data_IF_469005262609
#
_entry.id   IF_469005262609
#
_cell.length_a   1.000
_cell.length_b   1.000
_cell.length_c   1.000
_cell.angle_alpha   90.00
_cell.angle_beta   90.00
_cell.angle_gamma   90.00
#
_symmetry.space_group_name_H-M   'P 1'
#
loop_
_entity.id
_entity.type
_entity.pdbx_description
1 polymer ?
#
# COMPACT_ATOMS: atom_id res chain seq x y z
N UNK A 1 3.23 6.06 -48.44
CA UNK A 1 3.10 4.65 -48.65
C UNK A 1 3.22 3.63 -47.73
N UNK A 2 2.73 2.71 -47.18
CA UNK A 2 2.35 2.22 -45.81
C UNK A 2 2.52 2.53 -44.20
N UNK A 3 1.34 2.07 -43.50
CA UNK A 3 1.12 2.15 -42.37
C UNK A 3 0.05 0.94 -42.69
N UNK A 4 0.02 -0.38 -42.77
CA UNK A 4 -0.06 -1.44 -41.73
C UNK A 4 -1.49 -1.29 -41.34
N UNK A 5 -2.64 -1.99 -41.40
CA UNK A 5 -3.20 -3.25 -41.11
C UNK A 5 -3.64 -4.03 -40.23
N UNK A 6 -3.73 -3.37 -38.97
CA UNK A 6 -3.98 -3.80 -37.73
C UNK A 6 -5.36 -3.32 -37.42
N UNK A 7 -6.09 -2.48 -38.31
CA UNK A 7 -7.36 -2.24 -38.21
C UNK A 7 -8.83 -2.92 -38.59
N UNK A 8 -8.23 -3.87 -38.79
CA UNK A 8 -9.19 -4.85 -39.61
C UNK A 8 -9.96 -5.43 -38.77
N UNK A 9 -9.66 -5.74 -37.25
CA UNK A 9 -10.38 -6.93 -36.46
C UNK A 9 -12.07 -5.94 -35.89
N UNK A 10 -12.11 -4.80 -36.11
CA UNK A 10 -13.42 -3.92 -35.51
C UNK A 10 -14.69 -3.90 -36.80
N UNK A 11 -13.89 -4.07 -37.92
CA UNK A 11 -15.23 -4.03 -39.29
C UNK A 11 -15.54 -5.82 -39.72
N UNK A 12 -16.06 -6.27 -38.88
CA UNK A 12 -16.57 -7.56 -38.48
C UNK A 12 -17.75 -8.13 -38.78
N UNK A 13 -18.40 -6.93 -37.70
CA UNK A 13 -19.99 -6.68 -37.63
C UNK A 13 -20.48 -5.49 -38.52
N UNK A 14 -22.00 -6.03 -39.89
CA UNK A 14 -22.29 -5.32 -40.13
C UNK A 14 -23.14 -4.24 -38.88
N UNK A 15 -22.60 -2.77 -38.95
CA UNK A 15 -22.96 -1.88 -38.46
C UNK A 15 -24.10 -1.25 -38.44
N UNK A 16 -24.73 -0.99 -38.23
CA UNK A 16 -26.42 -0.34 -39.31
C UNK A 16 -26.01 0.87 -39.39
N UNK A 17 -25.89 1.78 -40.52
CA UNK A 17 -25.59 3.12 -41.02
C UNK A 17 -26.53 4.45 -40.35
N UNK A 18 -27.60 3.82 -39.22
CA UNK A 18 -27.97 4.71 -38.67
C UNK A 18 -27.61 4.82 -37.13
N UNK A 19 -26.65 4.05 -36.83
CA UNK A 19 -25.34 3.81 -36.05
C UNK A 19 -24.57 4.72 -35.49
N UNK A 20 -23.76 5.15 -37.28
CA UNK A 20 -23.16 5.52 -37.45
C UNK A 20 -22.33 7.00 -37.04
N UNK A 21 -23.43 7.80 -36.49
CA UNK A 21 -23.30 8.83 -35.66
C UNK A 21 -22.77 8.75 -34.32
N UNK A 22 -23.65 7.94 -33.45
CA UNK A 22 -23.53 7.20 -32.21
C UNK A 22 -21.98 6.92 -32.13
N UNK A 23 -21.34 5.88 -33.37
CA UNK A 23 -19.83 5.80 -33.33
C UNK A 23 -19.27 6.53 -33.47
N UNK A 24 -19.50 7.18 -34.11
CA UNK A 24 -18.31 9.19 -34.27
C UNK A 24 -18.68 9.34 -32.86
N UNK A 25 -20.03 9.34 -32.71
CA UNK A 25 -19.80 10.62 -30.93
C UNK A 25 -19.28 9.66 -29.97
N UNK A 26 -19.17 8.13 -29.98
CA UNK A 26 -18.60 7.69 -28.58
C UNK A 26 -16.54 7.53 -29.12
N UNK A 27 -16.35 7.42 -30.08
CA UNK A 27 -14.78 7.55 -30.60
C UNK A 27 -14.43 8.95 -30.66
N UNK A 28 -15.09 10.31 -31.15
CA UNK A 28 -15.12 11.46 -29.98
C UNK A 28 -14.75 11.52 -29.10
N UNK A 29 -15.75 11.11 -28.10
CA UNK A 29 -15.83 11.43 -26.49
C UNK A 29 -14.62 10.32 -26.06
N UNK A 30 -13.96 9.06 -26.73
CA UNK A 30 -13.01 8.66 -25.99
C UNK A 30 -11.35 9.18 -26.68
N UNK A 31 -11.55 9.78 -27.67
CA UNK A 31 -10.20 10.63 -28.12
C UNK A 31 -10.42 11.89 -27.72
N UNK A 32 -11.41 12.70 -27.17
CA UNK A 32 -11.40 13.59 -25.92
C UNK A 32 -11.25 13.37 -24.88
N UNK A 33 -11.26 12.19 -23.94
CA UNK A 33 -10.58 11.70 -22.92
C UNK A 33 -9.18 11.49 -22.74
N UNK A 34 -8.31 12.07 -23.65
CA UNK A 34 -6.94 11.39 -24.26
C UNK A 34 -6.70 12.84 -23.96
N UNK A 35 -7.01 13.92 -23.59
CA UNK A 35 -6.58 15.14 -23.53
C UNK A 35 -4.39 14.97 -22.35
N UNK A 36 -3.36 15.17 -22.70
CA UNK A 36 -2.53 15.48 -21.77
C UNK A 36 -2.34 15.74 -20.93
N UNK A 37 -3.27 17.27 -20.48
CA UNK A 37 -3.34 17.82 -19.53
C UNK A 37 -3.87 16.45 -18.29
N UNK A 38 -4.78 15.80 -18.91
CA UNK A 38 -5.43 15.23 -17.65
C UNK A 38 -4.17 14.20 -17.15
N UNK A 39 -3.12 13.33 -17.66
CA UNK A 39 -2.17 12.91 -17.34
C UNK A 39 -0.77 13.60 -16.59
N UNK A 40 -0.71 14.86 -16.80
CA UNK A 40 -0.09 16.11 -16.24
C UNK A 40 -0.46 16.37 -15.02
N UNK A 41 -2.43 16.41 -15.12
CA UNK A 41 -2.70 16.85 -13.41
C UNK A 41 -2.78 15.80 -12.56
N UNK A 42 -2.61 13.80 -13.15
CA UNK A 42 -2.47 12.64 -11.83
C UNK A 42 -0.80 12.99 -11.41
N UNK A 43 -0.02 13.05 -12.56
CA UNK A 43 1.01 13.24 -12.48
C UNK A 43 1.44 14.17 -11.45
N UNK A 44 0.88 14.99 -11.22
CA UNK A 44 1.24 16.47 -10.32
C UNK A 44 0.58 15.66 -8.58
N UNK A 45 -0.47 15.05 -8.97
CA UNK A 45 -1.50 14.86 -7.60
C UNK A 45 0.04 14.14 -6.90
N UNK A 46 0.53 12.76 -7.69
CA UNK A 46 1.12 11.46 -7.41
C UNK A 46 2.26 11.84 -7.01
N UNK A 47 3.03 13.40 -7.64
CA UNK A 47 4.36 14.05 -6.88
C UNK A 47 3.83 14.30 -5.36
N UNK A 48 2.76 15.19 -5.38
CA UNK A 48 1.94 15.41 -4.15
C UNK A 48 2.27 14.61 -2.81
N UNK A 49 1.39 13.03 -3.69
CA UNK A 49 0.86 11.85 -2.79
C UNK A 49 2.53 11.26 -2.31
N UNK A 50 3.89 11.11 -3.03
CA UNK A 50 4.81 10.99 -2.55
C UNK A 50 5.27 11.50 -1.51
N UNK A 51 5.26 12.84 -1.61
CA UNK A 51 5.75 13.89 -0.67
C UNK A 51 4.99 13.41 0.49
N UNK A 52 3.75 13.50 0.41
CA UNK A 52 2.63 13.42 1.87
C UNK A 52 3.40 11.78 2.41
N UNK A 53 3.42 10.76 1.52
CA UNK A 53 3.69 9.52 1.62
C UNK A 53 4.66 9.22 2.65
N UNK A 54 6.25 10.19 1.86
CA UNK A 54 7.32 9.82 2.50
C UNK A 54 7.17 10.66 3.90
N UNK A 55 6.53 11.77 4.08
CA UNK A 55 6.34 12.53 5.19
C UNK A 55 5.45 11.43 6.44
N UNK A 56 4.42 10.75 6.03
CA UNK A 56 3.29 10.13 6.95
C UNK A 56 4.46 8.71 7.31
N UNK A 57 4.88 8.07 6.32
CA UNK A 57 6.13 6.94 6.68
C UNK A 57 7.24 7.12 8.06
N UNK A 58 7.61 8.71 7.71
CA UNK A 58 8.40 8.89 8.28
C UNK A 58 7.76 9.25 10.46
N UNK A 59 6.80 10.11 10.18
CA UNK A 59 5.83 10.16 11.31
C UNK A 59 5.81 8.74 12.14
N UNK A 60 4.73 8.20 11.14
CA UNK A 60 4.37 6.57 11.58
C UNK A 60 5.52 5.91 12.38
N UNK A 61 6.86 5.62 11.56
CA UNK A 61 7.93 5.34 12.23
C UNK A 61 8.51 6.01 13.67
N UNK A 62 8.57 7.50 13.56
CA UNK A 62 8.47 8.46 14.74
C UNK A 62 7.61 8.16 15.61
N UNK A 63 6.09 7.55 15.58
CA UNK A 63 5.62 7.63 17.00
C UNK A 63 5.59 6.14 17.19
N UNK A 64 6.05 5.17 16.64
CA UNK A 64 6.33 3.89 16.52
C UNK A 64 7.43 3.57 17.92
N UNK A 65 8.85 4.69 17.21
CA UNK A 65 9.30 4.84 18.53
C UNK A 65 9.11 5.61 19.62
N UNK A 66 8.60 6.84 19.90
CA UNK A 66 7.85 7.10 20.83
C UNK A 66 7.21 6.60 21.74
N UNK A 67 6.64 5.28 21.34
CA UNK A 67 5.89 4.57 22.23
C UNK A 67 6.33 3.05 22.81
N UNK A 68 7.30 2.80 21.58
CA UNK A 68 8.15 2.54 22.44
C UNK A 68 9.49 2.60 23.30
N UNK A 69 9.53 3.95 22.97
CA UNK A 69 10.34 4.29 24.31
C UNK A 69 9.87 4.66 25.80
N UNK A 70 8.33 4.99 25.55
CA UNK A 70 7.47 4.81 26.78
C UNK A 70 6.91 3.87 27.41
N UNK A 71 6.81 2.76 26.26
CA UNK A 71 6.54 1.31 26.85
C UNK A 71 7.20 0.53 27.62
N UNK A 72 8.57 0.71 26.94
CA UNK A 72 9.85 -0.44 27.37
C UNK A 72 10.76 0.12 28.06
N UNK A 73 11.15 1.46 27.87
CA UNK A 73 12.13 2.45 28.61
C UNK A 73 11.63 3.66 29.75
N UNK A 74 10.13 3.81 29.86
CA UNK A 74 9.73 5.27 30.19
C UNK A 74 9.99 6.58 30.08
N UNK A 75 9.96 6.35 29.02
CA UNK A 75 11.06 7.88 28.42
C UNK A 75 10.06 8.52 27.15
N UNK A 76 9.43 9.78 26.82
CA UNK A 76 9.75 10.11 25.83
C UNK A 76 10.12 10.79 24.84
N UNK A 77 10.83 9.76 23.99
CA UNK A 77 12.12 9.95 22.68
C UNK A 77 11.75 9.74 21.92
N UNK A 78 12.09 10.38 20.65
CA UNK A 78 11.65 9.82 19.52
C UNK A 78 13.11 9.53 18.48
N UNK A 79 14.36 8.70 19.24
CA UNK A 79 14.77 8.70 18.90
C UNK A 79 14.35 7.11 18.87
N UNK A 80 15.67 6.48 17.54
CA UNK A 80 15.34 4.91 17.60
C UNK A 80 15.55 4.16 18.99
N UNK A 81 14.50 2.90 18.49
CA UNK A 81 14.37 2.09 19.88
C UNK A 81 13.62 0.85 19.57
N UNK A 82 13.91 -0.32 20.03
CA UNK A 82 13.92 -1.54 19.83
C UNK A 82 13.32 -2.03 21.38
N UNK A 83 12.59 -3.01 21.11
CA UNK A 83 11.96 -3.47 22.29
C UNK A 83 13.18 -4.63 23.38
N UNK A 84 14.15 -4.82 22.67
CA UNK A 84 15.64 -5.60 22.90
C UNK A 84 16.31 -4.57 23.89
N UNK A 85 16.84 -5.17 25.29
CA UNK A 85 17.53 -4.57 26.11
C UNK A 85 16.81 -3.97 27.63
N UNK A 86 15.52 -3.96 27.63
CA UNK A 86 14.80 -3.37 28.22
C UNK A 86 15.32 -3.84 29.64
N UNK A 87 14.30 -2.76 31.14
CA UNK A 87 14.52 -3.64 31.95
C UNK A 87 13.57 -3.97 33.01
N UNK A 88 12.61 -4.28 32.20
CA UNK A 88 11.16 -4.47 33.11
C UNK A 88 10.90 -6.00 33.34
N UNK A 89 11.99 -7.02 33.15
CA UNK A 89 11.86 -8.02 33.44
C UNK A 89 10.66 -8.94 33.06
N UNK A 90 10.17 -9.83 33.95
CA UNK A 90 8.61 -10.31 33.14
C UNK A 90 7.47 -9.39 33.48
N UNK A 91 7.37 -8.21 33.58
CA UNK A 91 6.38 -7.25 33.74
C UNK A 91 6.40 -6.47 32.16
N UNK A 92 7.29 -7.22 31.23
CA UNK A 92 7.42 -6.81 29.83
C UNK A 92 5.83 -7.51 29.27
N UNK A 93 5.19 -8.36 29.47
CA UNK A 93 4.03 -9.16 29.57
C UNK A 93 2.73 -8.42 29.18
N UNK A 94 2.80 -7.33 30.01
CA UNK A 94 1.63 -6.26 30.55
C UNK A 94 2.24 -5.28 29.45
N UNK A 95 2.73 -5.40 28.61
CA UNK A 95 2.88 -4.04 28.13
C UNK A 95 1.97 -4.17 26.25
N UNK A 96 2.24 -5.77 25.90
CA UNK A 96 1.65 -5.80 24.47
C UNK A 96 0.18 -6.04 25.03
N UNK A 97 -0.40 -6.69 26.11
CA UNK A 97 -1.73 -6.42 26.39
C UNK A 97 -2.38 -5.62 26.87
N UNK A 98 -1.47 -4.29 27.65
CA UNK A 98 -2.65 -2.57 27.87
C UNK A 98 -2.19 -2.31 25.97
N UNK A 99 -1.14 -2.56 25.31
CA UNK A 99 -1.33 -2.12 23.74
C UNK A 99 -2.32 -2.64 22.91
N UNK A 100 -2.93 -4.17 23.43
CA UNK A 100 -3.78 -4.80 22.41
C UNK A 100 -5.61 -4.41 23.59
N UNK A 101 -5.66 -3.65 24.66
CA UNK A 101 -6.63 -3.39 25.38
C UNK A 101 -6.63 -1.80 24.77
N UNK A 102 -6.04 -1.08 24.44
CA UNK A 102 -6.07 0.63 23.83
C UNK A 102 -6.21 0.23 22.93
N UNK A 103 -5.34 -0.48 21.49
CA UNK A 103 -6.31 -1.03 20.16
C UNK A 103 -7.63 -1.48 19.89
N UNK A 104 -8.14 -2.30 21.11
CA UNK A 104 -9.16 -2.89 21.25
C UNK A 104 -10.53 -1.85 21.50
N UNK A 105 -10.31 -0.65 22.57
CA UNK A 105 -11.31 0.34 22.92
C UNK A 105 -11.17 1.01 21.62
N UNK A 106 -9.78 1.62 20.95
CA UNK A 106 -9.76 2.29 19.62
C UNK A 106 -10.86 1.76 18.82
N UNK A 107 -10.54 0.72 18.36
CA UNK A 107 -11.21 -0.12 17.19
C UNK A 107 -13.34 -0.08 17.72
N UNK A 108 -13.44 0.26 19.07
CA UNK A 108 -14.80 -0.05 19.33
C UNK A 108 -15.57 0.94 19.37
N UNK A 109 -14.38 2.05 19.77
CA UNK A 109 -15.60 3.11 19.85
C UNK A 109 -15.17 4.64 18.56
N UNK A 110 -13.97 4.02 17.86
CA UNK A 110 -13.36 5.24 17.12
C UNK A 110 -13.42 4.84 15.54
N UNK A 111 -13.56 3.20 14.95
CA UNK A 111 -13.81 3.48 13.98
C UNK A 111 -13.27 1.53 13.79
N UNK A 112 -14.94 0.79 13.32
CA UNK A 112 -14.66 -0.74 12.97
C UNK A 112 -13.59 -1.11 11.97
N UNK A 113 -13.36 0.00 10.85
CA UNK A 113 -12.23 -0.35 9.96
C UNK A 113 -10.64 0.28 10.01
N UNK A 114 -10.79 0.53 11.56
CA UNK A 114 -8.75 0.08 12.18
C UNK A 114 -8.73 -1.67 12.10
N UNK A 115 -9.61 -2.26 12.50
CA UNK A 115 -9.53 -3.50 12.25
C UNK A 115 -8.79 -4.01 11.07
N UNK A 116 -8.59 -5.17 11.31
CA UNK A 116 -7.36 -6.05 10.07
C UNK A 116 -6.15 -5.87 9.26
N UNK A 117 -5.80 -5.85 7.90
CA UNK A 117 -4.87 -5.84 7.79
C UNK A 117 -4.20 -5.04 7.23
N UNK A 118 -5.08 -4.24 6.54
CA UNK A 118 -4.51 -2.87 5.37
C UNK A 118 -5.19 -3.15 4.28
N UNK A 119 -4.27 -4.12 3.98
CA UNK A 119 -4.21 -4.61 2.35
C UNK A 119 -5.66 -4.62 1.25
N UNK A 120 -5.97 -6.02 2.17
CA UNK A 120 -7.64 -6.12 1.72
C UNK A 120 -8.56 -5.51 1.87
N UNK A 121 -8.82 -4.84 2.53
CA UNK A 121 -9.49 -3.73 3.16
C UNK A 121 -9.16 -2.32 1.66
N UNK A 122 -7.94 -2.19 1.86
CA UNK A 122 -7.88 -0.88 0.66
C UNK A 122 -8.14 -2.07 -0.93
N UNK A 123 -8.40 -2.99 -0.89
CA UNK A 123 -8.75 -3.78 -2.02
C UNK A 123 -10.51 -3.77 -2.69
N UNK A 124 -10.86 -3.77 -1.17
CA UNK A 124 -12.58 -3.89 -0.80
C UNK A 124 -12.92 -2.46 -1.43
N UNK A 125 -12.31 -1.65 -0.94
CA UNK A 125 -13.00 -0.11 -1.18
C UNK A 125 -12.34 0.07 -2.74
N UNK A 126 -11.28 -0.38 -3.63
CA UNK A 126 -10.79 -0.04 -4.71
C UNK A 126 -12.24 -0.77 -5.48
N UNK A 127 -12.91 -2.09 -5.05
CA UNK A 127 -13.68 -2.93 -5.95
C UNK A 127 -15.39 -2.71 -5.66
N UNK A 128 -15.49 -2.16 -4.35
CA UNK A 128 -16.91 -2.33 -4.20
C UNK A 128 -17.41 -0.60 -4.07
N UNK A 129 -16.47 0.65 -3.26
CA UNK A 129 -16.58 2.12 -2.93
C UNK A 129 -15.81 3.01 -3.67
N UNK A 130 -15.91 2.48 -5.50
CA UNK A 130 -15.57 3.39 -6.37
C UNK A 130 -14.22 4.08 -5.72
N UNK A 131 -12.95 3.32 -5.05
CA UNK A 131 -12.19 3.97 -4.61
C UNK A 131 -12.22 4.94 -3.23
N UNK A 132 -13.33 5.15 -2.03
CA UNK A 132 -13.46 6.01 -1.59
C UNK A 132 -13.33 5.04 -0.23
N UNK A 133 -12.04 5.99 0.41
CA UNK A 133 -11.69 5.62 1.83
C UNK A 133 -12.02 6.41 2.55
N UNK A 134 -13.11 6.10 4.25
CA UNK A 134 -13.40 6.78 4.72
C UNK A 134 -12.21 8.08 5.66
N UNK A 135 -11.94 9.15 5.36
CA UNK A 135 -10.79 10.38 5.61
C UNK A 135 -10.09 9.97 7.28
N UNK A 136 -10.94 9.24 8.25
CA UNK A 136 -10.63 9.17 9.27
C UNK A 136 -9.58 8.19 9.41
N UNK A 137 -10.24 6.78 8.57
CA UNK A 137 -8.90 5.99 8.49
C UNK A 137 -7.48 6.19 8.22
N UNK A 138 -7.19 7.34 7.55
CA UNK A 138 -6.54 8.17 7.67
C UNK A 138 -5.58 8.38 8.49
N UNK A 139 -5.99 8.29 9.29
CA UNK A 139 -5.86 9.12 10.71
C UNK A 139 -5.48 7.84 11.93
N UNK A 140 -6.45 7.27 12.39
CA UNK A 140 -6.90 6.33 12.79
C UNK A 140 -5.87 5.06 12.84
N UNK A 141 -5.99 4.40 11.06
CA UNK A 141 -5.09 3.32 11.16
C UNK A 141 -3.20 3.10 11.34
N UNK A 142 -2.77 3.94 11.32
CA UNK A 142 -1.50 4.44 11.84
C UNK A 142 -1.07 4.36 12.78
N UNK A 143 -2.07 5.58 13.45
CA UNK A 143 -2.40 5.67 15.21
C UNK A 143 -2.45 4.25 15.98
N UNK A 144 -3.54 3.48 15.62
CA UNK A 144 -3.62 2.15 16.09
C UNK A 144 -1.96 1.03 16.10
N UNK A 145 -1.62 1.11 14.10
CA UNK A 145 -0.87 0.77 14.44
C UNK A 145 0.16 0.61 14.90
N UNK A 146 0.49 2.29 15.21
CA UNK A 146 1.71 2.48 16.38
C UNK A 146 1.98 1.94 17.41
N UNK A 147 0.26 2.40 18.11
CA UNK A 147 0.27 1.89 19.43
C UNK A 147 0.74 -0.13 19.47
N UNK A 148 0.26 -1.06 18.34
CA UNK A 148 0.85 -2.31 18.45
C UNK A 148 2.03 -2.39 18.30
N UNK A 149 2.75 -1.97 17.34
CA UNK A 149 3.90 -2.51 17.22
C UNK A 149 4.73 -1.88 18.09
N UNK A 150 4.82 -0.33 18.88
CA UNK A 150 5.44 0.49 19.75
C UNK A 150 5.07 -0.40 21.04
N UNK A 151 4.31 -1.35 21.32
CA UNK A 151 3.83 -1.83 22.62
C UNK A 151 4.20 -3.44 22.12
N UNK A 152 5.00 -3.73 21.70
CA UNK A 152 5.32 -5.12 20.95
C UNK A 152 4.43 -5.87 20.33
N UNK A 153 3.88 -5.46 20.04
CA UNK A 153 2.62 -6.60 18.66
C UNK A 153 3.89 -7.01 17.98
N UNK A 154 3.12 -8.63 17.49
CA UNK A 154 4.05 -8.66 16.22
C UNK A 154 3.40 -8.38 15.01
N UNK A 155 3.79 -7.17 15.01
CA UNK A 155 3.30 -6.97 13.26
C UNK A 155 4.15 -5.77 12.56
N UNK A 156 4.17 -5.93 11.33
CA UNK A 156 4.58 -4.58 10.24
C UNK A 156 4.17 -3.70 10.30
N UNK A 157 4.69 -2.27 9.82
CA UNK A 157 4.11 -1.23 9.26
C UNK A 157 4.05 -1.80 7.86
N UNK A 158 4.16 -2.44 7.27
CA UNK A 158 3.45 -2.80 5.90
C UNK A 158 1.93 -2.43 5.70
N UNK A 159 1.69 -3.03 6.59
CA UNK A 159 -0.78 -3.15 5.69
C UNK A 159 -1.28 -1.66 6.49
N UNK A 160 -0.70 -1.17 7.40
CA UNK A 160 -0.92 0.33 7.90
C UNK A 160 -0.23 1.08 6.98
N UNK A 161 0.99 1.02 6.38
CA UNK A 161 1.41 2.31 5.58
C UNK A 161 0.52 2.41 4.18
N UNK A 162 0.29 0.78 3.58
CA UNK A 162 -0.26 0.85 2.24
C UNK A 162 -1.68 1.26 2.65
N UNK A 163 -2.01 0.86 3.76
CA UNK A 163 -3.92 1.27 3.69
C UNK A 163 -4.28 2.96 3.96
N UNK A 164 -3.00 3.34 5.01
CA UNK A 164 -2.61 5.05 5.23
C UNK A 164 -2.62 5.73 3.89
N UNK A 165 -1.35 5.52 3.10
CA UNK A 165 -1.11 5.92 1.67
C UNK A 165 -2.37 5.88 0.81
N UNK A 166 -2.99 4.46 0.82
CA UNK A 166 -4.30 4.48 -0.07
C UNK A 166 -5.29 5.50 0.47
N UNK A 167 -5.51 5.72 1.55
CA UNK A 167 -7.01 6.34 2.32
C UNK A 167 -6.40 8.02 1.82
N UNK A 168 -5.22 8.15 2.03
CA UNK A 168 -5.00 10.05 1.76
C UNK A 168 -4.90 10.05 0.32
N UNK A 169 -4.32 8.63 -0.56
CA UNK A 169 -4.59 8.95 -2.17
C UNK A 169 -6.19 9.30 -2.61
N UNK A 170 -6.69 8.45 -1.97
CA UNK A 170 -8.14 8.49 -2.18
C UNK A 170 -9.10 10.05 -1.47
N UNK A 171 -8.84 9.99 -0.17
CA UNK A 171 -8.68 11.37 0.11
C UNK A 171 -8.50 12.83 -0.69
N UNK A 172 -7.69 12.50 -1.69
CA UNK A 172 -7.05 13.89 -2.65
C UNK A 172 -8.15 13.62 -3.83
N UNK A 173 -8.31 12.21 -4.10
CA UNK A 173 -9.01 12.05 -4.99
C UNK A 173 -10.78 12.63 -4.57
N UNK A 174 -10.98 12.46 -3.58
CA UNK A 174 -12.25 12.87 -3.15
C UNK A 174 -12.64 14.40 -3.27
N UNK A 175 -11.28 15.25 -2.60
CA UNK A 175 -11.32 16.65 -2.59
C UNK A 175 -11.15 17.26 -4.25
N UNK A 176 -10.31 16.29 -4.89
CA UNK A 176 -10.80 17.08 -6.42
C UNK A 176 -12.05 16.16 -7.36
N UNK A 177 -12.25 16.94 -8.36
CA UNK A 177 -13.53 16.35 -9.24
C UNK A 177 -13.15 14.95 -9.84
N UNK A 178 -12.58 14.01 -9.57
CA UNK A 178 -11.94 12.68 -10.27
C UNK A 178 -12.70 11.94 -10.54
N UNK A 179 -12.88 11.21 -11.12
CA UNK A 179 -13.43 9.80 -11.74
C UNK A 179 -13.32 8.53 -10.49
N UNK A 180 -13.78 7.72 -10.76
CA UNK A 180 -13.65 6.34 -10.16
C UNK A 180 -11.91 5.89 -10.35
N UNK A 181 -11.96 5.98 -11.46
CA UNK A 181 -10.74 5.52 -12.06
C UNK A 181 -9.42 6.29 -11.92
N UNK A 182 -9.59 7.46 -11.61
CA UNK A 182 -8.82 8.54 -11.57
C UNK A 182 -8.36 8.29 -9.97
N UNK A 183 -9.46 8.01 -9.19
CA UNK A 183 -9.06 7.71 -7.46
C UNK A 183 -8.20 6.73 -7.46
N UNK A 184 -9.13 5.65 -8.20
CA UNK A 184 -8.04 4.32 -8.07
C UNK A 184 -6.71 4.17 -8.53
N UNK A 185 -6.09 4.88 -9.33
CA UNK A 185 -5.50 5.64 -9.55
C UNK A 185 -4.45 5.91 -8.52
N UNK A 186 -5.46 7.29 -7.66
CA UNK A 186 -4.42 8.24 -6.66
C UNK A 186 -4.40 7.37 -5.38
N UNK A 187 -5.29 6.40 -5.08
CA UNK A 187 -5.27 5.47 -3.83
C UNK A 187 -4.02 4.48 -3.90
N UNK A 188 -3.84 3.97 -5.27
CA UNK A 188 -2.48 3.01 -5.96
C UNK A 188 -1.33 4.12 -5.55
N UNK A 189 -1.57 5.07 -5.95
CA UNK A 189 -0.06 6.12 -5.15
C UNK A 189 0.41 6.27 -4.48
N UNK A 190 -0.50 6.82 -3.65
CA UNK A 190 -0.55 6.88 -1.90
C UNK A 190 0.05 5.48 -1.35
N UNK A 191 -0.47 4.72 -1.97
CA UNK A 191 0.00 3.22 -1.50
C UNK A 191 1.01 2.84 -1.87
N UNK A 192 1.36 3.28 -2.99
CA UNK A 192 2.60 2.90 -3.72
C UNK A 192 3.76 4.04 -2.71
N UNK A 193 3.74 5.23 -2.47
CA UNK A 193 4.48 5.55 -2.11
C UNK A 193 4.69 5.72 -0.53
N UNK A 194 3.64 5.07 0.39
CA UNK A 194 3.56 4.76 1.88
C UNK A 194 4.82 3.19 1.96
N UNK A 195 4.52 2.56 1.00
CA UNK A 195 5.29 1.13 0.79
C UNK A 195 7.06 1.91 0.50
N UNK A 196 7.07 2.66 -0.19
CA UNK A 196 8.03 3.02 -0.87
C UNK A 196 9.02 3.85 0.03
N UNK A 197 8.70 4.94 0.89
CA UNK A 197 9.06 5.63 1.96
C UNK A 197 9.69 4.65 3.33
N UNK A 198 8.84 3.86 3.62
CA UNK A 198 8.59 2.75 4.44
C UNK A 198 10.08 1.82 4.16
N UNK A 199 10.49 1.03 3.04
CA UNK A 199 10.87 -0.08 3.09
C UNK A 199 12.21 0.45 2.00
N UNK A 200 12.17 1.53 1.46
CA UNK A 200 13.06 1.98 0.13
C UNK A 200 13.12 1.39 -1.13
N UNK A 201 11.81 0.23 -1.38
CA UNK A 201 12.11 -0.83 -2.32
C UNK A 201 10.90 0.09 -3.35
N UNK A 202 10.85 1.05 -4.18
CA UNK A 202 10.41 1.92 -5.11
C UNK A 202 9.52 0.88 -5.77
N UNK A 203 10.23 -0.15 -6.63
CA UNK A 203 10.01 -0.88 -8.19
C UNK A 203 9.04 -1.91 -7.49
N UNK A 204 9.47 -2.78 -6.13
CA UNK A 204 8.62 -3.59 -5.49
C UNK A 204 7.38 -3.13 -5.11
N UNK A 205 7.17 -1.60 -4.63
CA UNK A 205 6.20 -1.26 -4.45
C UNK A 205 5.14 -0.61 -5.46
N UNK A 206 5.84 -0.47 -6.75
CA UNK A 206 4.60 -0.57 -7.67
C UNK A 206 4.39 -1.20 -8.40
N UNK A 207 4.97 -2.74 -8.59
CA UNK A 207 5.07 -3.80 -9.01
C UNK A 207 3.38 -4.30 -8.05
N UNK A 208 3.40 -4.16 -6.77
CA UNK A 208 2.72 -4.76 -5.53
C UNK A 208 1.36 -4.29 -5.86
N UNK A 209 1.41 -2.63 -6.21
CA UNK A 209 0.02 -1.95 -5.84
C UNK A 209 -0.30 -2.46 -7.73
N UNK A 210 -0.08 -2.37 -8.79
CA UNK A 210 -0.05 -2.84 -10.23
C UNK A 210 -1.24 -3.95 -9.56
N UNK A 211 -0.40 -5.03 -9.28
CA UNK A 211 -0.66 -6.10 -9.29
C UNK A 211 -2.24 -6.76 -8.12
N UNK A 212 -2.18 -6.17 -7.18
CA UNK A 212 -3.12 -6.11 -6.15
C UNK A 212 -4.35 -4.84 -5.76
N UNK A 213 -3.71 -3.51 -6.59
CA UNK A 213 -5.07 -2.36 -6.56
C UNK A 213 -5.09 -2.29 -7.92
N UNK A 214 -4.71 -1.87 -8.79
CA UNK A 214 -5.03 -1.87 -10.07
C UNK A 214 -5.62 -2.29 -11.01
N UNK A 215 -4.79 -3.52 -11.28
CA UNK A 215 -4.85 -5.06 -12.25
C UNK A 215 -5.29 -4.52 -13.65
N UNK A 216 -4.11 -3.64 -13.81
CA UNK A 216 -3.78 -3.60 -15.40
C UNK A 216 -2.38 -3.02 -15.32
N UNK A 217 -1.87 -2.91 -16.13
CA UNK A 217 -0.49 -2.42 -17.10
C UNK A 217 -0.83 -1.07 -18.08
N UNK A 218 -1.56 -0.30 -17.86
CA UNK A 218 -1.84 1.16 -18.52
C UNK A 218 -0.26 1.98 -17.59
N UNK A 219 -0.07 2.78 -19.33
CA UNK A 219 0.99 3.79 -19.23
C UNK A 219 0.59 4.70 -17.90
N UNK A 220 -0.60 5.02 -18.22
CA UNK A 220 -1.76 6.02 -17.43
C UNK A 220 -1.91 6.05 -16.22
N UNK A 221 -1.82 4.46 -15.44
CA UNK A 221 -1.91 3.66 -14.55
C UNK A 221 -0.50 4.48 -13.58
N UNK A 222 0.89 3.35 -14.51
CA UNK A 222 1.67 3.00 -14.14
C UNK A 222 2.46 4.46 -13.83
N UNK A 223 2.46 5.50 -14.67
CA UNK A 223 3.41 6.38 -14.63
C UNK A 223 3.14 7.19 -13.10
N UNK A 224 2.01 7.94 -13.05
CA UNK A 224 1.97 8.28 -11.72
C UNK A 224 2.14 7.43 -10.69
N UNK A 225 1.83 6.37 -10.57
CA UNK A 225 2.22 5.52 -9.01
C UNK A 225 3.68 5.51 -8.77
N UNK A 226 4.56 5.11 -9.93
CA UNK A 226 5.80 5.61 -10.26
C UNK A 226 6.66 6.52 -10.15
N UNK A 227 6.01 7.85 -10.41
CA UNK A 227 6.25 8.99 -9.62
C UNK A 227 6.42 9.40 -8.48
N UNK A 228 5.03 8.95 -7.68
CA UNK A 228 4.55 9.42 -6.62
C UNK A 228 5.78 7.95 -5.50
N UNK A 229 5.63 6.73 -5.53
CA UNK A 229 7.00 5.99 -5.60
C UNK A 229 7.80 6.38 -5.23
N UNK A 230 8.62 6.79 -5.89
CA UNK A 230 9.96 7.55 -6.35
C UNK A 230 10.41 8.84 -5.44
N UNK A 231 9.52 9.63 -5.48
CA UNK A 231 8.91 11.09 -4.69
C UNK A 231 9.31 10.50 -3.56
N UNK A 232 8.55 9.35 -2.89
CA UNK A 232 8.71 8.75 -1.51
C UNK A 232 9.62 8.53 -0.93
N UNK A 233 10.28 7.63 -1.82
CA UNK A 233 11.75 7.28 -1.83
C UNK A 233 13.06 8.30 -1.48
N UNK A 234 12.94 9.27 -2.38
CA UNK A 234 13.51 10.81 -2.42
C UNK A 234 13.52 11.38 -0.82
N UNK A 235 12.23 11.39 -0.57
CA UNK A 235 11.87 11.91 0.80
C UNK A 235 12.74 10.61 2.28
N UNK A 236 12.47 9.54 1.48
CA UNK A 236 12.59 8.55 2.34
C UNK A 236 14.13 8.83 2.77
N UNK A 237 15.08 9.03 1.64
CA UNK A 237 16.51 9.25 1.69
C UNK A 237 17.08 10.47 2.57
N UNK A 238 16.39 11.11 2.38
CA UNK A 238 16.68 13.21 3.06
C UNK A 238 16.65 12.70 5.15
N UNK A 239 15.36 11.86 4.98
CA UNK A 239 14.83 11.75 6.55
C UNK A 239 15.31 10.53 7.22
N UNK A 240 15.35 9.18 6.35
CA UNK A 240 16.26 8.19 7.05
C UNK A 240 17.13 7.83 6.47
N UNK A 241 17.59 8.07 5.48
CA UNK A 241 19.01 7.45 4.61
C UNK A 241 18.84 6.40 3.77
N UNK A 242 19.95 6.13 2.95
CA UNK A 242 19.58 5.74 1.56
C UNK A 242 19.97 3.95 2.08
N UNK A 243 20.78 3.77 3.04
CA UNK A 243 20.71 2.33 4.19
C UNK A 243 19.83 1.23 3.41
N UNK A 244 20.13 0.07 3.05
CA UNK A 244 19.14 -0.65 2.75
C UNK A 244 18.67 -1.66 4.31
N UNK A 245 17.63 -1.57 4.63
CA UNK A 245 17.15 -1.56 5.40
C UNK A 245 17.61 -3.41 6.20
N UNK A 246 17.86 -4.11 4.67
CA UNK A 246 18.13 -5.70 5.43
C UNK A 246 20.26 -5.34 4.40
N UNK A 247 21.11 -4.81 5.05
CA UNK A 247 22.35 -5.28 4.65
C UNK A 247 22.66 -6.40 4.12
N UNK A 248 22.72 -7.31 2.90
CA UNK A 248 23.37 -8.72 2.43
C UNK A 248 25.02 -8.60 2.22
N UNK A 249 25.41 -9.43 2.79
CA UNK A 249 26.95 -9.56 1.88
C UNK A 249 27.11 -10.42 0.77
N UNK A 250 27.70 -10.42 -0.73
CA UNK A 250 27.88 -10.45 -1.59
C UNK A 250 27.82 -12.46 -1.47
N UNK A 251 27.28 -12.95 -2.14
CA UNK A 251 26.69 -14.31 -2.39
C UNK A 251 27.52 -14.70 -3.47
N UNK A 252 28.06 -15.88 -3.69
CA UNK A 252 28.27 -16.49 -5.02
C UNK A 252 27.20 -16.86 -6.07
N UNK A 253 27.47 -16.82 -7.55
CA UNK A 253 26.34 -16.99 -8.26
C UNK A 253 26.07 -18.28 -8.51
N UNK A 254 24.65 -18.71 -8.22
CA UNK A 254 23.68 -19.89 -7.69
C UNK A 254 24.29 -20.92 -8.66
N UNK A 255 25.05 -22.01 -8.33
CA UNK A 255 25.04 -23.18 -9.61
C UNK A 255 23.59 -24.17 -9.97
N UNK A 256 23.63 -24.99 -10.67
CA UNK A 256 22.83 -25.28 -11.07
C UNK A 256 21.84 -26.70 -9.70
N UNK A 257 22.93 -26.91 -9.39
CA UNK A 257 22.20 -27.78 -7.86
C UNK A 257 21.72 -26.61 -6.53
N UNK A 258 22.37 -25.58 -6.67
CA UNK A 258 21.45 -24.33 -6.03
C UNK A 258 20.11 -23.94 -6.22
N UNK A 259 20.26 -23.81 -7.98
CA UNK A 259 18.93 -23.65 -8.08
C UNK A 259 17.87 -24.39 -8.34
N UNK A 260 18.29 -25.81 -8.42
CA UNK A 260 17.11 -26.86 -7.81
C UNK A 260 16.85 -26.55 -6.18
N UNK A 261 17.72 -27.11 -5.52
CA UNK A 261 17.13 -27.10 -4.47
C UNK A 261 16.49 -25.51 -4.04
N UNK A 262 16.98 -24.20 -4.44
CA UNK A 262 15.67 -22.95 -4.31
C UNK A 262 14.26 -23.20 -4.54
N UNK A 263 14.64 -24.29 -5.98
CA UNK A 263 13.20 -24.89 -6.50
C UNK A 263 12.28 -25.56 -5.67
N UNK A 264 12.63 -26.05 -5.30
CA UNK A 264 11.98 -27.16 -3.82
C UNK A 264 12.28 -26.57 -2.89
N UNK A 265 12.42 -25.43 -2.55
CA UNK A 265 12.38 -24.86 -1.04
C UNK A 265 11.33 -23.60 -1.90
N UNK A 266 11.42 -23.40 -3.05
CA UNK A 266 9.72 -22.34 -3.19
C UNK A 266 9.05 -23.20 -3.03
N UNK A 267 8.77 -24.31 -3.74
CA UNK A 267 7.66 -25.16 -3.96
C UNK A 267 7.16 -25.49 -2.23
N UNK A 268 8.00 -26.07 -1.42
CA UNK A 268 7.97 -26.16 0.13
C UNK A 268 6.87 -24.78 0.68
N UNK A 269 7.47 -23.67 0.82
CA UNK A 269 7.39 -22.73 1.21
C UNK A 269 5.78 -22.04 0.15
N UNK A 270 5.65 -22.23 -0.66
CA UNK A 270 4.18 -22.57 -1.17
C UNK A 270 3.04 -23.40 -0.47
N UNK A 271 3.09 -24.25 -0.47
CA UNK A 271 2.36 -24.90 0.40
C UNK A 271 2.72 -24.65 1.64
N UNK A 272 3.30 -24.16 2.58
CA UNK A 272 3.57 -23.53 3.91
C UNK A 272 2.59 -22.17 3.58
N UNK A 273 2.83 -21.51 2.94
CA UNK A 273 2.11 -20.15 2.75
C UNK A 273 0.52 -20.52 2.90
N UNK A 274 -0.04 -21.71 1.72
CA UNK A 274 -1.39 -21.95 2.28
C UNK A 274 -1.49 -22.40 3.62
N UNK A 275 -1.05 -23.13 4.16
CA UNK A 275 -1.25 -23.33 5.39
C UNK A 275 -1.54 -22.52 6.64
N UNK A 276 -0.30 -21.53 6.39
CA UNK A 276 -0.39 -20.41 7.61
C UNK A 276 -1.40 -19.64 6.90
N UNK A 277 -1.53 -19.24 5.63
CA UNK A 277 -3.05 -18.53 5.21
C UNK A 277 -4.44 -19.28 6.13
N UNK A 278 -4.60 -20.64 5.78
CA UNK A 278 -5.99 -20.93 6.53
C UNK A 278 -5.80 -20.77 8.04
N UNK A 279 -4.75 -21.09 8.86
CA UNK A 279 -4.45 -21.06 10.08
C UNK A 279 -5.04 -19.36 10.63
N UNK A 280 -4.52 -18.70 9.66
CA UNK A 280 -4.51 -17.44 10.76
C UNK A 280 -6.45 -16.81 9.80
N UNK A 281 -7.40 -17.69 9.45
CA UNK A 281 -8.06 -17.05 9.00
C UNK A 281 -8.86 -17.70 10.21
N UNK A 282 -8.81 -19.53 9.99
CA UNK A 282 -9.31 -19.85 11.28
C UNK A 282 -9.54 -19.49 12.49
N UNK A 283 -8.48 -18.81 13.15
CA UNK A 283 -7.67 -18.11 14.44
C UNK A 283 -8.82 -16.99 13.95
N UNK A 284 -8.92 -16.11 13.65
CA UNK A 284 -9.48 -15.06 13.08
C UNK A 284 -10.99 -15.38 13.01
N UNK A 285 -12.02 -16.54 12.62
CA UNK A 285 -13.23 -16.66 13.07
C UNK A 285 -13.46 -17.23 14.29
N UNK A 286 -12.40 -18.10 14.85
CA UNK A 286 -12.79 -18.47 16.41
C UNK A 286 -13.24 -17.31 17.43
N UNK A 287 -11.70 -15.98 17.06
CA UNK A 287 -11.97 -14.95 17.74
C UNK A 287 -13.22 -14.13 17.51
N UNK A 288 -13.78 -14.15 16.10
CA UNK A 288 -15.30 -13.74 16.15
C UNK A 288 -16.57 -14.25 17.09
N UNK A 289 -16.37 -15.85 17.03
CA UNK A 289 -17.23 -16.08 17.80
C UNK A 289 -17.28 -15.75 19.32
N UNK A 290 -16.27 -15.65 20.22
CA UNK A 290 -16.19 -14.74 21.65
C UNK A 290 -16.61 -13.49 21.62
#
# INVERSE_FOLDING_TARGET
MKRNEEDKDLHGLPIAPSMQPALHQLESDRLKKREPYHLLRMIWYSFILGLIGGGVAWILTKLIYIITNAAFYGQFSSEHAVPEGHALGWMVIFVPVIGGILVGLMARYGSQGIRGHGIPEAMEHVLHNQSRIPPRLAFLKPLSSAVTIGTGGPFGAEGPIIATGGALGSLLGQLKKTTADERKILLAAGAAAGMSATFGSPVSAVLLVMELLLFELRAFSIIPVAIASVTAVAVRFITVGSAPVFPMTDFPAASATALFVYTIIGCGIGVLAVAITKIVYSVEELFERL
#
